data_IF_189994590970
#
_entry.id   IF_189994590970
#
_cell.length_a   1.000
_cell.length_b   1.000
_cell.length_c   1.000
_cell.angle_alpha   90.00
_cell.angle_beta   90.00
_cell.angle_gamma   90.00
#
_symmetry.space_group_name_H-M   'P 1'
#
loop_
_entity.id
_entity.type
_entity.pdbx_description
1 polymer ?
#
# COMPACT_ATOMS: atom_id res chain seq x y z
N UNK A 1 -3.86 -14.46 14.31
CA UNK A 1 -2.76 -15.20 14.18
C UNK A 1 -1.33 -14.32 13.74
N UNK A 2 -1.40 -12.97 12.65
CA UNK A 2 -0.70 -12.34 12.16
C UNK A 2 0.26 -11.34 13.39
N UNK A 3 -0.37 -10.91 14.38
CA UNK A 3 -0.02 -9.99 14.96
C UNK A 3 1.14 -10.18 16.12
N UNK A 4 1.07 -11.78 16.07
CA UNK A 4 2.27 -12.33 17.20
C UNK A 4 3.68 -12.02 16.74
N UNK A 5 3.59 -12.02 15.44
CA UNK A 5 4.67 -12.60 14.71
C UNK A 5 5.82 -11.02 15.13
N UNK A 6 4.85 -9.75 14.65
CA UNK A 6 5.81 -8.56 15.25
C UNK A 6 6.49 -8.51 16.14
N UNK A 7 5.85 -9.16 17.45
CA UNK A 7 6.29 -8.67 19.01
C UNK A 7 7.39 -9.92 19.00
N UNK A 8 7.19 -11.27 18.45
CA UNK A 8 8.84 -11.93 18.25
C UNK A 8 10.02 -11.36 17.87
N UNK A 9 9.78 -10.44 17.64
CA UNK A 9 11.01 -9.62 16.87
C UNK A 9 11.63 -8.46 18.03
N UNK A 10 11.11 -8.34 18.94
CA UNK A 10 11.37 -7.99 20.19
C UNK A 10 12.55 -8.63 21.11
N UNK A 11 11.60 -9.62 20.52
CA UNK A 11 12.11 -10.50 21.90
C UNK A 11 13.67 -11.45 21.78
N UNK A 12 14.10 -11.51 20.03
CA UNK A 12 15.31 -12.21 19.26
C UNK A 12 16.19 -11.43 20.00
N UNK A 13 16.57 -9.75 20.24
CA UNK A 13 17.56 -8.85 20.85
C UNK A 13 17.69 -8.93 22.22
N UNK A 14 16.96 -9.50 23.21
CA UNK A 14 17.12 -9.55 24.62
C UNK A 14 17.96 -10.86 24.96
N UNK A 15 18.36 -11.65 24.33
CA UNK A 15 19.35 -12.73 24.41
C UNK A 15 20.28 -12.63 25.42
N UNK A 16 21.04 -11.31 24.62
CA UNK A 16 22.74 -11.32 25.14
C UNK A 16 23.10 -10.15 26.27
N UNK A 17 21.78 -9.89 26.66
CA UNK A 17 21.88 -8.87 27.97
C UNK A 17 23.11 -9.18 29.50
N UNK A 18 23.75 -8.68 29.69
CA UNK A 18 24.83 -9.06 30.63
C UNK A 18 23.69 -8.02 31.69
N UNK A 19 23.03 -9.07 33.24
CA UNK A 19 22.13 -8.29 33.83
C UNK A 19 23.11 -7.72 35.08
N UNK A 20 22.80 -6.73 35.19
CA UNK A 20 23.18 -6.05 36.18
C UNK A 20 22.35 -6.03 37.31
N UNK A 21 21.94 -6.89 38.19
CA UNK A 21 21.08 -6.97 39.42
C UNK A 21 21.62 -5.57 40.13
N UNK A 22 20.30 -4.96 40.78
CA UNK A 22 20.60 -4.02 41.86
C UNK A 22 21.00 -4.48 42.97
N UNK A 23 22.16 -3.46 43.56
CA UNK A 23 23.05 -4.35 44.85
C UNK A 23 22.45 -5.06 45.24
N UNK A 24 22.93 -6.13 45.75
CA UNK A 24 22.03 -7.34 46.76
C UNK A 24 20.97 -7.83 47.00
N UNK A 25 21.07 -8.37 45.68
CA UNK A 25 19.62 -9.69 45.33
C UNK A 25 19.85 -10.55 46.26
N UNK A 26 19.44 -11.48 46.52
CA UNK A 26 19.35 -12.20 47.58
C UNK A 26 18.77 -13.57 46.33
N UNK A 27 19.43 -14.75 46.42
CA UNK A 27 19.15 -15.71 46.20
C UNK A 27 17.52 -16.12 45.72
N UNK A 28 17.20 -15.95 46.68
CA UNK A 28 15.65 -16.25 46.58
C UNK A 28 15.12 -15.17 45.56
N UNK A 29 15.26 -13.98 45.63
CA UNK A 29 14.89 -13.12 44.28
C UNK A 29 15.24 -13.54 43.37
N UNK A 30 16.67 -14.08 42.98
CA UNK A 30 17.27 -14.50 41.58
C UNK A 30 16.56 -15.36 41.09
N UNK A 31 15.91 -16.18 41.76
CA UNK A 31 14.54 -17.13 41.28
C UNK A 31 13.90 -16.70 40.28
N UNK A 32 12.69 -15.97 41.18
CA UNK A 32 11.64 -14.90 40.61
C UNK A 32 11.82 -14.70 39.07
N UNK A 33 12.48 -13.55 39.14
CA UNK A 33 12.55 -12.54 38.03
C UNK A 33 13.23 -13.94 37.13
N UNK A 34 13.78 -14.84 36.79
CA UNK A 34 14.48 -16.12 35.81
C UNK A 34 13.13 -16.98 35.95
N UNK A 35 12.46 -16.75 36.37
CA UNK A 35 10.93 -17.68 36.03
C UNK A 35 10.25 -16.85 35.47
N UNK A 36 10.00 -15.59 35.79
CA UNK A 36 9.38 -14.41 34.66
C UNK A 36 9.81 -14.68 33.59
N UNK A 37 11.34 -14.62 33.46
CA UNK A 37 11.39 -14.16 31.69
C UNK A 37 11.71 -15.49 30.92
N UNK A 38 12.07 -16.62 31.79
CA UNK A 38 11.71 -17.85 31.19
C UNK A 38 10.38 -18.19 30.74
N UNK A 39 9.49 -17.60 31.46
CA UNK A 39 7.88 -17.72 31.22
C UNK A 39 7.83 -17.20 29.79
N UNK A 40 8.17 -15.82 29.91
CA UNK A 40 8.39 -14.86 28.62
C UNK A 40 8.74 -15.51 27.09
N UNK A 41 10.31 -15.96 26.93
CA UNK A 41 10.97 -16.88 26.42
C UNK A 41 10.45 -17.87 26.08
N UNK A 42 9.25 -18.60 26.60
CA UNK A 42 8.17 -20.02 26.15
C UNK A 42 7.33 -19.03 25.31
N UNK A 43 6.89 -18.19 25.39
CA UNK A 43 5.73 -16.95 25.05
C UNK A 43 4.75 -17.56 25.51
N UNK A 44 4.27 -17.62 26.98
CA UNK A 44 3.51 -17.59 28.08
C UNK A 44 3.39 -16.38 28.63
N UNK A 45 2.95 -15.40 27.51
CA UNK A 45 2.90 -13.61 28.22
C UNK A 45 1.72 -13.79 29.80
N UNK A 46 0.57 -14.99 29.74
CA UNK A 46 0.11 -14.28 30.61
C UNK A 46 0.37 -14.95 32.15
N UNK A 47 1.55 -16.04 32.31
CA UNK A 47 2.31 -16.34 33.32
C UNK A 47 3.24 -15.22 33.26
N UNK A 48 4.02 -15.26 32.59
CA UNK A 48 5.28 -13.74 32.25
C UNK A 48 4.68 -12.19 33.06
N UNK A 49 3.74 -12.30 32.69
CA UNK A 49 2.54 -11.10 33.39
C UNK A 49 2.74 -11.06 34.73
N UNK A 50 2.27 -12.39 35.33
CA UNK A 50 1.65 -12.42 36.82
C UNK A 50 3.00 -12.62 37.51
N UNK A 51 4.06 -12.87 37.07
CA UNK A 51 5.17 -13.21 37.70
C UNK A 51 6.03 -11.70 37.49
N UNK A 52 6.06 -11.11 36.72
CA UNK A 52 6.65 -9.75 36.75
C UNK A 52 6.10 -8.99 37.49
N UNK A 53 4.47 -8.80 37.80
CA UNK A 53 4.39 -7.89 38.60
C UNK A 53 4.51 -8.54 39.91
N UNK A 54 4.64 -9.74 40.43
CA UNK A 54 5.22 -10.14 41.55
C UNK A 54 6.75 -9.57 41.83
N UNK A 55 7.29 -9.49 40.73
CA UNK A 55 8.85 -8.59 41.02
C UNK A 55 8.92 -7.59 41.27
N UNK A 56 7.74 -6.26 40.15
CA UNK A 56 7.85 -5.16 40.06
C UNK A 56 7.54 -4.78 41.52
N UNK A 57 6.73 -5.27 41.38
CA UNK A 57 5.55 -5.11 43.31
C UNK A 57 6.53 -5.25 44.17
N UNK A 58 7.14 -6.41 44.94
CA UNK A 58 8.39 -6.78 45.85
C UNK A 58 9.69 -5.69 45.68
N UNK A 59 10.08 -4.95 44.40
CA UNK A 59 11.00 -4.00 44.86
C UNK A 59 10.50 -2.35 44.79
N UNK A 60 9.45 -2.29 44.42
CA UNK A 60 8.61 -1.08 44.54
C UNK A 60 8.45 -1.07 46.37
N UNK A 61 8.32 -2.44 46.99
CA UNK A 61 7.59 -2.05 48.35
C UNK A 61 9.20 -2.08 49.08
N UNK A 62 10.01 -2.66 48.79
CA UNK A 62 11.60 -2.13 49.24
C UNK A 62 11.95 -0.91 49.07
N UNK A 63 11.47 0.14 48.50
CA UNK A 63 12.02 1.74 48.39
C UNK A 63 12.95 1.61 47.31
N UNK A 64 12.88 0.71 46.43
CA UNK A 64 13.98 0.41 45.11
C UNK A 64 13.45 -0.05 44.17
N UNK A 65 12.66 1.29 43.12
CA UNK A 65 11.83 0.47 41.98
C UNK A 65 13.03 0.27 40.87
N UNK A 66 12.90 -1.12 39.86
CA UNK A 66 13.59 -1.92 39.16
C UNK A 66 13.20 -1.17 37.92
N UNK A 67 13.67 -0.75 37.01
CA UNK A 67 13.58 -0.09 35.57
C UNK A 67 13.34 -1.30 34.74
N UNK A 68 14.37 -2.29 35.05
CA UNK A 68 14.63 -3.68 33.95
C UNK A 68 12.63 -4.24 34.11
N UNK A 69 12.15 -4.70 35.85
CA UNK A 69 11.11 -5.46 35.75
C UNK A 69 9.59 -4.59 34.88
N UNK A 70 9.79 -3.35 35.44
CA UNK A 70 8.89 -2.30 34.75
C UNK A 70 8.95 -2.61 32.91
N UNK A 71 9.90 -2.67 32.98
CA UNK A 71 10.51 -2.76 31.15
C UNK A 71 10.07 -4.16 30.46
N UNK A 72 10.39 -5.18 31.09
CA UNK A 72 10.13 -6.71 30.90
C UNK A 72 8.70 -6.89 31.30
N UNK A 73 7.87 -5.94 32.21
CA UNK A 73 6.24 -6.23 32.84
C UNK A 73 5.54 -5.43 31.36
N UNK A 74 5.85 -4.25 30.78
CA UNK A 74 5.98 -3.49 29.89
C UNK A 74 5.84 -4.04 28.15
N UNK A 75 6.86 -4.83 28.58
CA UNK A 75 7.19 -5.60 27.17
C UNK A 75 6.33 -6.88 26.60
N UNK A 76 6.04 -7.68 27.92
CA UNK A 76 5.09 -8.65 28.34
C UNK A 76 3.85 -8.05 27.66
N UNK A 77 3.15 -6.92 28.65
CA UNK A 77 1.62 -6.73 28.40
C UNK A 77 1.34 -6.50 26.82
N UNK A 78 2.71 -6.04 26.14
CA UNK A 78 2.67 -5.85 24.49
C UNK A 78 2.86 -6.59 24.07
N UNK A 79 3.61 -7.72 24.03
CA UNK A 79 3.77 -9.17 23.40
C UNK A 79 2.22 -9.61 23.93
N UNK A 80 1.79 -10.27 24.89
CA UNK A 80 0.27 -10.45 24.40
C UNK A 80 -0.65 -10.35 23.57
N UNK A 81 -0.43 -9.61 22.60
CA UNK A 81 -0.88 -8.75 21.60
C UNK A 81 -2.80 -8.78 21.96
N UNK A 82 -2.60 -8.40 23.41
CA UNK A 82 -4.00 -7.92 23.72
C UNK A 82 -4.12 -6.52 23.57
N UNK A 83 -5.51 -5.77 22.93
CA UNK A 83 -5.85 -4.76 22.77
C UNK A 83 -5.57 -3.58 23.74
N UNK A 84 -6.10 -4.31 24.80
CA UNK A 84 -6.70 -3.40 25.65
C UNK A 84 -5.53 -3.39 27.08
N UNK A 85 -4.60 -4.09 26.57
CA UNK A 85 -3.29 -4.38 27.89
C UNK A 85 -2.44 -2.93 27.20
N UNK A 86 -2.87 -2.21 25.79
CA UNK A 86 -1.73 -1.45 25.51
C UNK A 86 -1.18 -0.25 26.41
N UNK A 87 -2.24 0.21 26.53
CA UNK A 87 -2.21 1.48 27.87
C UNK A 87 -1.29 1.76 29.02
N UNK A 88 -1.24 0.08 29.46
CA UNK A 88 -0.75 0.13 30.72
C UNK A 88 0.57 -0.93 30.50
N UNK A 89 0.79 -1.17 29.34
CA UNK A 89 2.21 -0.99 28.53
C UNK A 89 2.98 -0.05 28.34
N UNK A 90 2.28 0.86 27.94
CA UNK A 90 2.95 2.18 27.67
C UNK A 90 3.43 2.77 28.88
N UNK A 91 2.28 2.32 29.86
CA UNK A 91 2.30 3.00 31.61
C UNK A 91 3.69 2.31 31.73
N UNK A 92 4.09 1.27 31.76
CA UNK A 92 5.17 0.48 32.37
C UNK A 92 6.41 0.92 31.85
N UNK A 93 6.12 0.74 30.46
CA UNK A 93 7.61 1.48 29.33
C UNK A 93 7.81 2.71 29.98
N UNK A 94 7.00 3.63 30.26
CA UNK A 94 7.25 5.02 30.77
C UNK A 94 7.83 5.58 31.82
N UNK A 95 7.41 4.21 33.14
CA UNK A 95 8.21 4.24 34.41
C UNK A 95 9.42 3.75 34.19
N UNK A 96 9.38 2.60 33.31
CA UNK A 96 11.19 1.82 32.97
C UNK A 96 11.82 3.33 32.40
N UNK A 97 11.82 3.94 31.68
CA UNK A 97 12.39 4.77 31.27
C UNK A 97 13.22 5.77 31.82
N UNK A 98 12.23 6.62 32.87
CA UNK A 98 13.33 6.81 34.00
C UNK A 98 14.23 6.01 35.12
N UNK A 99 13.65 4.74 35.09
CA UNK A 99 14.66 3.78 35.76
C UNK A 99 15.78 3.25 34.86
N UNK A 100 16.05 3.26 34.09
CA UNK A 100 16.83 1.79 33.31
C UNK A 100 18.44 3.22 32.96
N UNK A 101 19.19 2.41 33.30
CA UNK A 101 20.52 2.96 33.63
C UNK A 101 21.42 2.61 32.10
N UNK A 102 21.30 1.11 31.36
CA UNK A 102 22.10 1.58 30.90
C UNK A 102 21.73 1.03 28.89
N UNK A 103 22.53 1.25 28.11
CA UNK A 103 22.32 2.21 26.67
C UNK A 103 21.15 0.46 26.69
N UNK A 104 21.76 -0.59 26.56
CA UNK A 104 20.47 -1.70 25.96
C UNK A 104 19.21 -1.71 26.70
N UNK A 105 19.28 -1.38 27.93
CA UNK A 105 17.56 -0.84 28.37
C UNK A 105 16.90 -0.03 28.04
N UNK A 106 17.87 1.19 27.89
CA UNK A 106 17.15 2.31 27.09
C UNK A 106 16.97 2.26 25.63
N UNK A 107 17.58 1.44 24.86
CA UNK A 107 16.88 1.06 24.10
C UNK A 107 16.31 0.44 23.63
N UNK A 108 15.97 -0.83 24.61
CA UNK A 108 14.78 -1.68 24.78
C UNK A 108 13.39 -0.90 24.90
N UNK A 109 13.66 0.02 26.01
CA UNK A 109 12.60 0.79 26.44
C UNK A 109 11.64 1.64 25.44
N UNK A 110 12.65 2.53 24.80
CA UNK A 110 12.33 3.31 23.68
C UNK A 110 11.72 2.64 22.78
N UNK A 111 12.59 1.57 22.12
CA UNK A 111 11.90 0.46 20.84
C UNK A 111 10.94 -0.13 21.51
N UNK A 112 10.39 -0.92 22.45
CA UNK A 112 9.01 -0.90 22.87
C UNK A 112 7.78 0.04 23.06
N UNK A 113 8.18 0.95 23.49
CA UNK A 113 7.07 2.33 23.35
C UNK A 113 6.93 2.68 21.96
N UNK A 114 7.73 2.73 20.77
CA UNK A 114 8.10 2.66 19.46
C UNK A 114 7.03 1.93 18.76
N UNK A 115 6.95 0.65 18.99
CA UNK A 115 6.80 -0.63 18.89
C UNK A 115 4.75 -0.66 18.98
N UNK A 116 4.69 -0.01 20.32
CA UNK A 116 3.16 -0.20 20.47
C UNK A 116 2.72 1.17 19.74
N UNK A 117 3.15 2.34 19.86
CA UNK A 117 2.55 3.33 19.12
C UNK A 117 2.14 2.93 17.64
N UNK A 118 3.56 2.31 16.86
CA UNK A 118 3.19 1.67 15.81
C UNK A 118 1.76 0.65 15.48
N UNK A 119 1.60 -0.04 16.05
CA UNK A 119 0.54 -0.91 15.75
C UNK A 119 -0.42 -0.45 16.55
N UNK A 120 -0.49 1.10 17.53
CA UNK A 120 -1.46 1.33 17.90
C UNK A 120 -2.26 2.53 16.67
N UNK A 121 -1.28 2.50 15.41
CA UNK A 121 -1.46 3.33 14.31
C UNK A 121 -1.22 4.99 14.96
N UNK A 122 -0.64 5.12 15.93
CA UNK A 122 -0.22 6.53 16.20
C UNK A 122 1.43 6.67 16.25
N UNK A 123 1.28 7.37 14.79
CA UNK A 123 2.74 6.90 13.67
C UNK A 123 3.31 7.71 14.12
N UNK A 124 3.31 9.14 14.48
CA UNK A 124 3.95 10.09 14.62
C UNK A 124 4.71 9.90 15.63
N UNK A 125 4.11 9.50 17.31
CA UNK A 125 4.74 8.77 18.07
C UNK A 125 5.81 7.71 18.41
N UNK A 126 5.32 6.85 17.08
CA UNK A 126 6.18 5.49 16.28
C UNK A 126 7.01 5.74 16.12
N UNK A 127 7.39 7.09 15.18
CA UNK A 127 8.64 8.00 14.78
C UNK A 127 9.24 8.88 15.99
N UNK A 128 8.85 9.58 16.74
CA UNK A 128 9.44 9.93 18.28
C UNK A 128 10.56 8.82 18.84
N UNK A 129 9.68 7.71 19.18
CA UNK A 129 10.34 6.91 20.03
C UNK A 129 10.96 6.41 19.54
N UNK A 130 11.07 6.27 18.46
CA UNK A 130 12.04 5.18 17.70
C UNK A 130 13.43 6.20 17.06
N UNK A 131 13.02 7.46 17.24
CA UNK A 131 14.51 8.48 16.72
C UNK A 131 15.26 8.33 18.26
N UNK A 132 14.85 8.53 19.82
CA UNK A 132 15.20 8.68 21.01
C UNK A 132 15.77 7.07 21.25
N UNK A 133 14.69 5.89 20.42
CA UNK A 133 16.23 4.94 20.77
C UNK A 133 17.39 4.90 19.75
N UNK A 134 17.70 5.79 18.79
CA UNK A 134 18.31 5.68 17.58
C UNK A 134 20.07 5.91 18.59
N UNK A 135 19.87 6.81 19.81
CA UNK A 135 20.96 7.02 20.53
C UNK A 135 22.12 6.23 21.38
N UNK A 136 20.73 4.64 21.63
CA UNK A 136 21.53 3.45 22.38
C UNK A 136 21.37 2.65 21.60
N UNK A 137 21.22 2.23 20.33
CA UNK A 137 21.05 1.42 19.18
C UNK A 137 22.52 1.26 18.61
N UNK A 138 22.94 -0.17 18.76
CA UNK A 138 23.53 -0.46 17.74
C UNK A 138 23.38 -0.88 16.38
N UNK A 139 24.73 -1.21 15.26
CA UNK A 139 24.49 -1.81 14.07
C UNK A 139 22.66 -2.59 13.49
N UNK A 140 22.45 -3.81 14.37
CA UNK A 140 21.57 -4.42 14.02
C UNK A 140 20.19 -3.91 14.61
N UNK A 141 20.61 -3.22 15.78
CA UNK A 141 19.16 -2.62 16.54
C UNK A 141 18.48 -0.84 15.64
N UNK A 142 19.31 -0.81 14.77
CA UNK A 142 19.58 0.67 14.00
C UNK A 142 18.47 -0.31 12.64
N UNK A 143 18.79 -0.98 12.39
CA UNK A 143 17.55 -2.04 11.27
C UNK A 143 16.50 -1.96 11.94
N UNK A 144 16.22 -2.12 13.00
CA UNK A 144 14.85 -2.91 13.55
C UNK A 144 14.30 -1.03 13.44
N UNK A 145 15.07 -0.22 14.33
CA UNK A 145 14.40 1.22 14.32
C UNK A 145 13.92 1.89 13.17
N UNK A 146 14.93 1.69 11.67
CA UNK A 146 14.44 1.98 10.51
C UNK A 146 13.43 1.33 9.97
N UNK A 147 13.01 -0.38 10.33
CA UNK A 147 11.92 -0.57 9.76
C UNK A 147 10.98 0.25 10.61
N UNK A 148 10.44 0.54 12.13
CA UNK A 148 9.73 0.96 12.44
C UNK A 148 9.30 2.15 11.92
N UNK A 149 10.48 3.14 12.05
CA UNK A 149 10.16 4.08 11.33
C UNK A 149 9.86 4.12 10.03
N UNK A 150 10.31 3.49 9.24
CA UNK A 150 10.26 3.38 7.73
C UNK A 150 8.16 2.99 7.37
N UNK A 151 7.85 1.71 8.22
CA UNK A 151 6.15 1.94 8.40
C UNK A 151 5.52 3.31 8.83
N UNK A 152 5.86 3.56 9.60
CA UNK A 152 5.47 4.99 10.06
C UNK A 152 5.08 5.79 9.21
N UNK A 153 6.08 5.86 8.36
CA UNK A 153 6.49 6.88 7.37
C UNK A 153 5.40 6.47 6.74
N UNK A 154 5.29 5.72 5.76
CA UNK A 154 4.64 4.49 4.81
C UNK A 154 3.27 4.74 5.23
N UNK A 155 2.56 4.87 6.47
CA UNK A 155 1.27 5.26 6.79
C UNK A 155 0.90 6.44 6.94
N UNK A 156 1.90 7.42 7.02
CA UNK A 156 1.71 8.85 7.00
C UNK A 156 2.10 9.48 5.52
N UNK A 157 1.93 8.61 4.66
CA UNK A 157 2.29 8.52 3.08
C UNK A 157 3.04 9.64 2.83
N UNK A 158 4.27 9.90 3.79
CA UNK A 158 5.34 10.77 3.67
C UNK A 158 6.55 9.95 3.07
N UNK A 159 6.13 8.80 1.95
CA UNK A 159 7.17 8.22 0.83
C UNK A 159 8.68 8.07 0.59
N UNK A 160 8.70 9.35 0.71
CA UNK A 160 10.50 10.03 0.62
C UNK A 160 10.88 9.64 2.20
N UNK A 161 10.71 9.72 2.94
CA UNK A 161 11.12 8.86 4.06
C UNK A 161 10.92 8.15 4.45
N UNK A 162 9.80 7.29 4.18
CA UNK A 162 9.57 5.67 3.94
C UNK A 162 10.47 5.03 3.40
N UNK A 163 10.76 5.43 2.08
CA UNK A 163 11.89 4.63 1.14
C UNK A 163 13.18 4.67 2.08
N UNK A 164 13.42 6.02 2.47
CA UNK A 164 15.43 6.02 3.13
C UNK A 164 15.21 4.98 4.18
N UNK A 165 14.24 5.03 5.14
CA UNK A 165 13.87 4.25 6.46
C UNK A 165 14.33 2.46 6.38
N UNK A 166 13.17 2.48 4.87
CA UNK A 166 13.25 1.25 4.57
C UNK A 166 14.38 0.29 3.68
N UNK A 167 15.00 1.15 3.07
CA UNK A 167 16.35 0.76 2.35
C UNK A 167 17.19 0.32 4.00
N UNK A 168 17.22 0.85 4.36
CA UNK A 168 17.84 0.80 5.87
C UNK A 168 17.66 -0.42 6.32
N UNK A 169 16.89 -0.71 6.81
CA UNK A 169 15.65 -1.89 6.99
C UNK A 169 15.94 -2.79 6.30
N UNK A 170 16.17 -3.02 5.37
CA UNK A 170 16.08 -4.67 4.58
C UNK A 170 17.46 -4.40 4.00
N UNK A 171 18.67 -3.33 4.42
CA UNK A 171 19.83 -3.88 4.51
C UNK A 171 20.42 -4.43 5.73
N UNK A 172 20.25 -4.39 6.40
CA UNK A 172 20.69 -5.18 7.63
C UNK A 172 19.29 -6.32 8.05
N UNK A 173 18.25 -6.34 7.61
CA UNK A 173 16.85 -7.79 7.81
C UNK A 173 16.29 -8.08 7.08
N UNK A 174 16.87 -7.43 5.47
CA UNK A 174 16.46 -7.95 4.45
C UNK A 174 15.81 -9.22 3.33
N UNK A 175 15.09 -10.01 4.53
CA UNK A 175 14.18 -10.88 3.45
C UNK A 175 12.74 -10.63 3.99
N UNK A 176 11.98 -9.64 3.98
CA UNK A 176 10.54 -9.54 4.34
C UNK A 176 9.93 -9.08 3.20
N UNK A 177 8.96 -9.52 2.33
CA UNK A 177 8.30 -9.19 1.12
C UNK A 177 7.42 -8.02 1.27
N UNK A 178 6.84 -7.63 2.80
CA UNK A 178 6.06 -6.69 3.43
C UNK A 178 7.26 -5.31 2.81
N UNK A 179 8.64 -5.42 3.16
CA UNK A 179 9.37 -4.07 3.15
C UNK A 179 9.79 -3.69 2.03
N UNK A 180 10.32 -4.81 1.28
CA UNK A 180 10.16 -4.67 -0.41
C UNK A 180 8.96 -4.28 -1.08
N UNK A 181 7.22 -4.60 -0.80
CA UNK A 181 6.86 -3.89 -1.33
C UNK A 181 6.56 -2.40 -0.74
N UNK A 182 6.56 -2.18 0.55
CA UNK A 182 6.13 -0.74 0.47
C UNK A 182 7.67 0.42 0.34
N UNK A 183 8.52 -0.31 0.26
CA UNK A 183 10.10 0.34 -0.63
C UNK A 183 9.65 0.89 -1.62
N UNK A 184 9.03 -0.61 -2.88
CA UNK A 184 8.61 -0.06 -4.22
C UNK A 184 7.77 0.81 -4.49
N UNK A 185 6.36 0.53 -3.31
CA UNK A 185 5.37 1.10 -4.10
C UNK A 185 6.09 2.91 -3.41
N UNK A 186 6.90 2.88 -2.07
CA UNK A 186 7.02 4.52 -1.79
C UNK A 186 8.29 4.81 -3.03
N UNK A 187 8.47 4.19 -3.74
CA UNK A 187 9.57 5.14 -5.06
C UNK A 187 8.56 5.06 -6.18
N UNK A 188 7.54 4.08 -6.27
CA UNK A 188 5.88 4.13 -7.02
C UNK A 188 5.58 5.83 -7.10
N UNK A 189 4.85 6.39 -5.50
CA UNK A 189 4.48 7.40 -5.43
C UNK A 189 5.48 8.67 -5.06
N UNK A 190 7.04 8.30 -5.61
CA UNK A 190 7.84 9.22 -5.85
C UNK A 190 8.24 9.42 -6.95
N UNK A 191 7.81 8.97 -7.85
CA UNK A 191 7.83 8.90 -9.21
C UNK A 191 9.42 8.30 -9.66
N UNK A 192 9.84 7.39 -8.95
CA UNK A 192 11.25 6.96 -9.11
C UNK A 192 10.96 5.33 -9.62
N UNK A 193 10.29 4.90 -10.94
CA UNK A 193 9.54 3.71 -11.24
C UNK A 193 10.78 2.69 -11.48
N UNK A 194 12.22 3.30 -12.05
CA UNK A 194 13.16 2.35 -12.24
C UNK A 194 13.63 1.61 -10.59
N UNK A 195 13.90 2.65 -9.46
CA UNK A 195 13.78 1.88 -8.23
C UNK A 195 12.43 1.23 -8.08
N UNK A 196 11.45 1.59 -8.13
CA UNK A 196 10.39 0.48 -7.54
C UNK A 196 9.97 -0.89 -8.14
N UNK A 197 10.21 -0.87 -9.49
CA UNK A 197 9.67 -2.05 -9.82
C UNK A 197 10.87 -3.45 -9.74
N UNK A 198 12.13 -3.11 -9.28
CA UNK A 198 12.73 -4.44 -8.92
C UNK A 198 12.51 -4.53 -7.50
N UNK A 199 11.99 -4.07 -6.75
CA UNK A 199 11.53 -3.82 -5.23
C UNK A 199 10.10 -4.57 -5.09
N UNK A 200 9.17 -4.22 -5.96
CA UNK A 200 7.93 -5.37 -6.11
C UNK A 200 7.87 -6.25 -7.08
N UNK A 201 8.64 -6.91 -7.62
CA UNK A 201 8.88 -7.47 -8.27
C UNK A 201 9.45 -9.02 -6.89
N UNK A 202 10.76 -8.46 -6.32
CA UNK A 202 11.36 -9.14 -5.11
C UNK A 202 10.14 -9.14 -4.00
N UNK A 203 9.18 -8.59 -4.05
CA UNK A 203 8.06 -8.71 -3.00
C UNK A 203 7.37 -9.87 -3.26
N UNK A 204 7.09 -9.72 -4.85
CA UNK A 204 6.02 -10.92 -5.23
C UNK A 204 6.71 -12.21 -5.65
N UNK A 205 8.21 -12.42 -5.56
CA UNK A 205 9.01 -13.37 -5.29
C UNK A 205 8.81 -14.48 -4.06
N UNK A 206 8.87 -13.20 -3.13
CA UNK A 206 8.86 -13.64 -1.22
C UNK A 206 7.63 -14.37 -0.68
N UNK A 207 6.56 -13.44 -1.22
CA UNK A 207 5.48 -13.74 -1.21
C UNK A 207 4.75 -13.78 -2.53
N UNK A 208 4.49 -15.04 -2.97
CA UNK A 208 3.60 -15.03 -4.17
C UNK A 208 2.15 -14.37 -4.57
N UNK A 209 1.77 -13.91 -3.44
CA UNK A 209 0.24 -13.41 -3.24
C UNK A 209 0.59 -11.96 -2.85
N UNK A 210 1.73 -11.19 -2.61
CA UNK A 210 1.58 -9.93 -2.52
C UNK A 210 1.03 -8.94 -3.16
N UNK A 211 -0.17 -8.61 -2.36
CA UNK A 211 -1.33 -7.62 -3.66
C UNK A 211 -0.21 -6.59 -3.75
N UNK A 212 0.57 -5.43 -2.89
CA UNK A 212 1.44 -4.59 -3.56
C UNK A 212 2.21 -4.41 -4.27
N UNK A 213 3.19 -5.98 -4.40
CA UNK A 213 3.99 -6.14 -5.08
C UNK A 213 3.64 -6.08 -6.77
N UNK A 214 2.78 -7.44 -6.95
CA UNK A 214 1.82 -7.71 -7.85
C UNK A 214 1.33 -6.48 -8.54
N UNK A 215 0.38 -5.63 -7.94
CA UNK A 215 -0.24 -4.18 -8.01
C UNK A 215 0.43 -3.13 -8.66
N UNK A 216 1.14 -3.04 -8.19
CA UNK A 216 2.13 -1.73 -8.53
C UNK A 216 3.61 -2.67 -9.63
N UNK A 217 4.06 -3.32 -9.66
CA UNK A 217 4.44 -4.48 -11.20
C UNK A 217 3.47 -4.40 -12.14
N UNK A 218 2.37 -5.01 -11.86
CA UNK A 218 1.63 -4.90 -13.14
C UNK A 218 1.21 -3.50 -13.99
N UNK A 219 0.67 -2.83 -12.85
CA UNK A 219 0.34 -0.84 -12.95
C UNK A 219 1.95 0.03 -14.03
N UNK A 220 3.22 -0.53 -13.22
CA UNK A 220 4.72 0.04 -14.07
C UNK A 220 4.62 -0.43 -15.25
N UNK A 221 4.48 -1.80 -15.55
CA UNK A 221 4.48 -2.23 -16.98
C UNK A 221 3.49 -2.36 -17.57
N UNK A 222 1.87 -1.87 -17.71
CA UNK A 222 1.07 -1.37 -18.02
C UNK A 222 1.15 -0.05 -19.20
N UNK A 223 2.04 0.61 -17.73
CA UNK A 223 2.33 2.35 -17.97
C UNK A 223 3.65 2.64 -19.18
N UNK A 224 4.24 1.48 -19.15
CA UNK A 224 5.54 1.05 -19.87
C UNK A 224 5.31 0.62 -21.57
N UNK A 225 3.91 0.08 -21.78
CA UNK A 225 3.60 -0.54 -22.51
C UNK A 225 3.87 -2.21 -22.62
N UNK A 226 4.41 -3.26 -21.34
CA UNK A 226 4.86 -3.97 -21.39
C UNK A 226 3.48 -4.81 -20.97
N UNK A 227 2.53 -5.15 -21.48
CA UNK A 227 1.50 -5.91 -21.60
C UNK A 227 1.33 -6.90 -21.13
N UNK A 228 2.50 -7.77 -21.78
CA UNK A 228 2.11 -9.24 -21.36
C UNK A 228 2.68 -9.35 -19.76
N UNK A 229 3.65 -8.71 -19.83
CA UNK A 229 4.42 -8.65 -18.06
C UNK A 229 3.02 -8.08 -17.53
N UNK A 230 2.57 -7.14 -17.65
CA UNK A 230 0.75 -6.68 -17.09
C UNK A 230 -0.17 -7.97 -16.75
N UNK A 231 -0.16 -8.67 -17.64
CA UNK A 231 -1.24 -9.05 -17.73
C UNK A 231 -0.87 -10.48 -16.69
N UNK A 232 0.05 -10.97 -17.11
CA UNK A 232 0.84 -12.21 -16.33
C UNK A 232 0.73 -11.86 -14.81
N UNK A 233 1.41 -11.03 -14.42
CA UNK A 233 0.94 -10.10 -12.93
C UNK A 233 0.37 -9.88 -12.41
N UNK A 234 -1.11 -9.07 -13.38
CA UNK A 234 -2.82 -8.93 -13.04
C UNK A 234 -3.26 -10.44 -12.82
N UNK A 235 -3.25 -11.46 -13.80
CA UNK A 235 -3.64 -12.50 -13.71
C UNK A 235 -3.26 -13.28 -12.17
N UNK A 236 -2.03 -13.56 -11.97
CA UNK A 236 -1.74 -14.19 -10.71
C UNK A 236 -2.36 -13.43 -9.25
N UNK A 237 -2.29 -12.18 -9.55
CA UNK A 237 -2.63 -11.15 -8.48
C UNK A 237 -4.48 -11.32 -8.63
N UNK A 238 -5.10 -11.57 -9.79
CA UNK A 238 -6.84 -11.85 -9.73
C UNK A 238 -7.06 -13.56 -8.83
N UNK A 239 -6.14 -14.63 -9.23
CA UNK A 239 -6.37 -15.65 -8.44
C UNK A 239 -6.15 -15.92 -6.95
N UNK A 240 -5.13 -14.94 -6.13
CA UNK A 240 -4.85 -14.57 -4.99
C UNK A 240 -6.19 -13.55 -4.37
N UNK A 241 -6.35 -12.75 -5.01
CA UNK A 241 -7.72 -11.72 -4.56
C UNK A 241 -8.59 -10.93 -5.76
N UNK A 242 -9.67 -12.41 -5.54
CA UNK A 242 -10.27 -12.48 -6.85
C UNK A 242 -11.46 -11.31 -6.59
N UNK A 243 -11.42 -10.36 -5.74
CA UNK A 243 -12.54 -9.19 -5.59
C UNK A 243 -11.89 -7.88 -5.74
N UNK A 244 -10.62 -7.83 -6.21
CA UNK A 244 -10.05 -6.55 -6.47
C UNK A 244 -10.25 -6.01 -7.88
N UNK A 245 -10.99 -5.22 -7.86
CA UNK A 245 -11.58 -4.78 -9.47
C UNK A 245 -10.35 -3.71 -9.35
N UNK A 246 -9.27 -3.04 -8.72
CA UNK A 246 -8.17 -2.35 -9.25
C UNK A 246 -7.66 -3.13 -9.87
N UNK A 247 -7.22 -4.03 -9.55
CA UNK A 247 -5.86 -5.08 -10.55
C UNK A 247 -6.67 -5.87 -12.02
N UNK A 248 -8.24 -6.10 -11.93
CA UNK A 248 -9.15 -6.37 -13.13
C UNK A 248 -8.99 -5.16 -13.94
N UNK A 249 -9.01 -3.90 -13.39
CA UNK A 249 -8.63 -2.84 -14.31
C UNK A 249 -7.22 -2.47 -15.41
N UNK A 250 -6.20 -3.34 -14.25
CA UNK A 250 -5.05 -3.00 -14.92
C UNK A 250 -4.98 -4.35 -16.27
N UNK A 251 -5.69 -5.36 -15.67
CA UNK A 251 -5.95 -6.70 -16.61
C UNK A 251 -6.57 -6.17 -18.02
N UNK A 252 -7.69 -5.26 -17.29
CA UNK A 252 -8.35 -5.15 -18.88
C UNK A 252 -8.03 -4.16 -19.98
N UNK A 253 -7.30 -3.34 -19.50
CA UNK A 253 -6.50 -2.47 -19.95
C UNK A 253 -5.41 -3.05 -21.03
N UNK A 254 -4.64 -3.72 -20.20
CA UNK A 254 -3.71 -4.32 -20.63
C UNK A 254 -3.85 -5.38 -21.94
N UNK A 255 -5.21 -6.46 -21.81
CA UNK A 255 -5.99 -6.59 -22.59
C UNK A 255 -6.32 -5.91 -24.10
N UNK A 256 -6.79 -4.84 -23.96
CA UNK A 256 -6.87 -3.53 -25.09
C UNK A 256 -5.54 -3.59 -25.61
N UNK A 257 -4.47 -3.38 -24.38
CA UNK A 257 -2.72 -3.18 -25.44
C UNK A 257 -2.59 -4.56 -26.59
N UNK A 258 -3.28 -5.90 -26.27
CA UNK A 258 -2.30 -6.91 -26.87
C UNK A 258 -3.70 -7.19 -28.10
N UNK A 259 -4.88 -6.18 -28.10
CA UNK A 259 -5.80 -6.60 -29.09
C UNK A 259 -6.84 -8.09 -28.37
N UNK A 260 -6.93 -8.30 -27.37
CA UNK A 260 -7.72 -9.36 -26.63
C UNK A 260 -8.98 -8.42 -26.17
N UNK A 261 -9.70 -8.22 -26.86
CA UNK A 261 -10.86 -7.31 -26.73
C UNK A 261 -12.06 -7.73 -25.94
N UNK A 262 -12.56 -9.03 -26.24
CA UNK A 262 -13.11 -9.58 -25.53
C UNK A 262 -13.04 -10.06 -24.06
N UNK A 263 -11.60 -10.68 -23.88
CA UNK A 263 -11.36 -10.66 -22.29
C UNK A 263 -10.68 -8.93 -21.81
N UNK A 264 -10.89 -8.38 -22.41
CA UNK A 264 -10.90 -6.75 -21.60
C UNK A 264 -12.42 -6.31 -21.53
N UNK A 265 -13.26 -7.03 -21.79
CA UNK A 265 -14.29 -6.31 -22.08
C UNK A 265 -15.37 -7.10 -20.77
N UNK A 266 -14.56 -8.47 -20.31
CA UNK A 266 -14.92 -9.25 -19.74
C UNK A 266 -14.43 -8.34 -18.15
N UNK A 267 -13.07 -8.45 -18.03
CA UNK A 267 -12.78 -7.59 -16.67
C UNK A 267 -13.21 -5.81 -16.54
N UNK A 268 -13.51 -5.85 -17.89
CA UNK A 268 -14.25 -4.33 -17.23
C UNK A 268 -15.47 -3.81 -16.66
N UNK A 269 -16.51 -5.12 -17.24
CA UNK A 269 -17.75 -5.65 -17.04
C UNK A 269 -17.72 -5.75 -15.53
N UNK A 270 -16.88 -6.39 -14.43
CA UNK A 270 -17.00 -7.21 -13.62
C UNK A 270 -16.71 -5.59 -12.69
N UNK A 271 -15.41 -4.89 -13.55
CA UNK A 271 -15.08 -3.35 -12.10
C UNK A 271 -16.34 -2.71 -12.44
N UNK A 272 -17.29 -2.61 -13.16
CA UNK A 272 -18.16 -1.79 -13.40
C UNK A 272 -19.72 -2.28 -12.55
N UNK A 273 -19.93 -3.76 -12.40
CA UNK A 273 -20.24 -3.84 -11.19
C UNK A 273 -20.47 -3.40 -10.15
N UNK A 274 -19.03 -3.41 -9.69
CA UNK A 274 -18.56 -2.53 -8.32
C UNK A 274 -18.64 -1.23 -8.01
N UNK A 275 -18.50 -0.76 -9.55
CA UNK A 275 -17.69 0.95 -9.66
C UNK A 275 -18.97 1.19 -10.82
N UNK A 276 -19.70 1.43 -10.91
CA UNK A 276 -20.79 1.38 -12.08
C UNK A 276 -20.43 3.06 -12.77
N UNK A 277 -20.10 3.87 -12.14
CA UNK A 277 -18.89 5.22 -12.78
C UNK A 277 -18.04 5.43 -13.00
N UNK A 278 -16.90 4.37 -12.69
CA UNK A 278 -16.02 4.52 -13.30
C UNK A 278 -15.22 5.03 -14.47
N UNK A 279 -14.71 6.31 -14.79
CA UNK A 279 -15.21 6.75 -16.07
C UNK A 279 -14.25 6.40 -17.10
N UNK A 280 -12.96 6.20 -16.62
CA UNK A 280 -11.99 5.70 -17.50
C UNK A 280 -11.85 4.30 -17.47
N UNK A 281 -12.70 3.29 -16.83
CA UNK A 281 -13.24 2.34 -17.10
C UNK A 281 -14.18 1.91 -18.10
N UNK A 282 -15.39 3.12 -18.49
CA UNK A 282 -16.14 3.15 -18.88
C UNK A 282 -15.82 3.58 -20.43
N UNK A 283 -15.07 4.47 -20.45
CA UNK A 283 -14.10 4.73 -21.55
C UNK A 283 -13.34 3.52 -22.45
N UNK A 284 -12.59 2.61 -21.89
CA UNK A 284 -12.11 1.69 -21.94
C UNK A 284 -12.81 0.69 -22.54
N UNK A 285 -13.56 0.52 -22.08
CA UNK A 285 -15.06 -0.83 -22.50
C UNK A 285 -15.10 0.11 -23.77
N UNK A 286 -16.00 0.88 -24.15
CA UNK A 286 -16.28 1.68 -25.60
C UNK A 286 -15.25 1.21 -26.26
N UNK A 287 -14.07 1.80 -26.26
CA UNK A 287 -12.94 1.79 -27.20
C UNK A 287 -12.79 -0.13 -27.51
N UNK A 288 -12.74 -1.24 -26.41
CA UNK A 288 -13.09 -2.52 -26.72
C UNK A 288 -13.86 -2.89 -27.79
N UNK A 289 -15.28 -2.23 -27.83
CA UNK A 289 -15.94 -2.10 -28.51
C UNK A 289 -16.07 -1.97 -29.66
N UNK A 290 -15.22 -0.52 -29.98
CA UNK A 290 -14.73 0.09 -31.08
C UNK A 290 -14.40 -0.70 -31.93
N UNK A 291 -13.07 -0.91 -31.18
CA UNK A 291 -11.97 -2.73 -32.20
C UNK A 291 -12.87 -3.62 -32.22
N UNK A 292 -13.60 -3.93 -31.88
CA UNK A 292 -15.07 -5.18 -31.75
C UNK A 292 -15.79 -4.44 -33.28
N UNK A 293 -15.73 -3.58 -33.26
CA UNK A 293 -16.70 -2.90 -34.49
C UNK A 293 -18.20 -2.57 -34.24
N UNK A 294 -18.38 -3.22 -33.19
CA UNK A 294 -19.88 -3.18 -32.09
C UNK A 294 -20.53 -1.71 -32.08
N UNK A 295 -20.17 -0.86 -32.81
CA UNK A 295 -20.14 0.53 -33.19
C UNK A 295 -21.76 0.80 -32.05
N UNK A 296 -22.86 0.31 -31.86
CA UNK A 296 -23.81 0.34 -30.54
C UNK A 296 -23.88 0.63 -29.36
N UNK A 297 -22.88 -0.78 -29.35
CA UNK A 297 -22.12 -0.71 -27.77
C UNK A 297 -21.15 0.35 -27.46
N UNK A 298 -20.66 0.58 -28.13
CA UNK A 298 -19.75 1.74 -28.33
C UNK A 298 -20.13 3.31 -28.19
N UNK A 299 -20.70 3.29 -28.64
CA UNK A 299 -21.70 4.71 -29.05
C UNK A 299 -22.30 4.87 -27.24
N UNK A 300 -23.01 3.55 -26.80
CA UNK A 300 -23.69 3.55 -25.87
C UNK A 300 -22.76 4.18 -24.36
N UNK A 301 -21.94 3.44 -24.39
CA UNK A 301 -20.46 3.48 -23.35
C UNK A 301 -19.47 4.38 -23.36
N UNK A 302 -19.43 5.77 -24.56
CA UNK A 302 -18.78 7.19 -24.97
C UNK A 302 -19.74 7.95 -24.45
N UNK A 303 -21.04 7.78 -24.26
CA UNK A 303 -22.46 8.90 -24.27
C UNK A 303 -22.61 9.02 -22.50
N UNK A 304 -22.07 7.48 -21.74
CA UNK A 304 -22.23 7.43 -20.69
C UNK A 304 -20.98 8.17 -19.94
N UNK A 305 -19.38 7.72 -20.47
CA UNK A 305 -18.94 8.35 -19.88
C UNK A 305 -18.65 9.88 -20.18
N UNK A 306 -18.80 10.70 -21.11
CA UNK A 306 -18.92 11.98 -21.58
C UNK A 306 -19.76 12.64 -20.75
N UNK A 307 -20.35 12.16 -19.47
CA UNK A 307 -21.03 12.93 -18.56
C UNK A 307 -20.37 12.99 -16.96
N UNK A 308 -19.10 11.82 -17.41
CA UNK A 308 -18.73 11.48 -15.85
C UNK A 308 -17.33 12.22 -16.01
N UNK A 309 -16.58 12.80 -17.41
CA UNK A 309 -15.32 13.28 -17.03
C UNK A 309 -15.61 15.17 -17.22
N UNK A 310 -14.03 15.51 -16.37
CA UNK A 310 -14.64 17.13 -16.19
C UNK A 310 -14.84 17.50 -17.60
N UNK A 311 -15.52 18.70 -17.43
CA UNK A 311 -16.09 19.54 -18.71
C UNK A 311 -15.03 20.75 -18.91
N UNK A 312 -14.05 20.13 -19.82
CA UNK A 312 -13.17 21.25 -20.97
C UNK A 312 -11.79 20.20 -20.56
N UNK A 313 -11.74 18.92 -20.23
CA UNK A 313 -10.73 18.34 -20.39
C UNK A 313 -10.07 17.72 -21.13
N UNK A 314 -8.83 17.02 -21.21
CA UNK A 314 -8.22 16.91 -22.84
C UNK A 314 -9.13 15.22 -22.68
N UNK A 315 -9.29 14.61 -21.36
CA UNK A 315 -9.78 13.15 -22.22
C UNK A 315 -11.15 13.39 -22.89
N UNK A 316 -12.22 14.19 -22.40
CA UNK A 316 -13.46 14.74 -22.73
C UNK A 316 -13.52 15.14 -24.48
N UNK A 317 -12.51 15.79 -24.56
CA UNK A 317 -12.36 15.98 -26.20
C UNK A 317 -11.76 14.78 -26.75
N UNK A 318 -10.92 13.86 -26.27
CA UNK A 318 -11.03 12.62 -26.62
C UNK A 318 -11.86 11.91 -27.26
N UNK A 319 -12.83 11.66 -25.79
CA UNK A 319 -13.78 10.79 -25.57
C UNK A 319 -14.71 11.18 -26.69
N UNK A 320 -14.85 12.30 -26.88
CA UNK A 320 -15.57 13.40 -27.79
C UNK A 320 -15.57 12.92 -29.57
N UNK A 321 -14.17 13.15 -29.56
CA UNK A 321 -13.29 12.57 -31.01
C UNK A 321 -14.15 10.80 -30.93
N UNK A 322 -13.54 10.27 -30.34
CA UNK A 322 -13.90 9.06 -30.44
C UNK A 322 -15.26 8.44 -30.81
N UNK A 323 -16.23 9.13 -30.54
CA UNK A 323 -17.84 9.46 -30.30
C UNK A 323 -17.94 9.55 -31.76
N UNK A 324 -17.40 10.67 -31.98
CA UNK A 324 -17.74 11.10 -33.56
C UNK A 324 -17.51 10.18 -34.56
N UNK A 325 -16.05 9.48 -34.31
CA UNK A 325 -15.77 8.15 -35.07
C UNK A 325 -16.75 7.10 -35.21
N UNK A 326 -17.53 6.75 -33.79
CA UNK A 326 -18.09 5.94 -34.19
C UNK A 326 -19.91 6.30 -34.78
N UNK A 327 -20.04 7.76 -34.77
CA UNK A 327 -21.73 7.90 -35.60
C UNK A 327 -20.45 8.23 -36.78
N UNK A 328 -19.65 8.56 -37.26
CA UNK A 328 -19.35 8.32 -38.67
C UNK A 328 -19.18 7.80 -39.48
N UNK A 329 -19.14 6.41 -38.39
CA UNK A 329 -18.97 4.85 -39.36
C UNK A 329 -19.94 4.12 -39.08
N UNK A 330 -20.92 4.39 -38.88
CA UNK A 330 -22.17 4.18 -38.91
C UNK A 330 -23.62 5.10 -39.24
N UNK A 331 -22.91 6.10 -40.08
CA UNK A 331 -23.89 6.95 -40.95
C UNK A 331 -24.52 8.03 -40.23
N UNK A 332 -24.57 8.40 -39.27
CA UNK A 332 -24.89 9.19 -37.99
C UNK A 332 -24.31 10.45 -38.34
N UNK A 333 -23.65 10.78 -39.22
CA UNK A 333 -23.53 12.43 -39.78
C UNK A 333 -24.02 13.34 -39.62
N UNK A 334 -24.49 13.81 -38.89
CA UNK A 334 -25.11 14.87 -37.88
C UNK A 334 -24.76 15.13 -36.53
N UNK A 335 -24.60 13.68 -35.96
CA UNK A 335 -24.47 13.17 -34.70
C UNK A 335 -23.23 13.59 -34.86
N UNK A 336 -22.31 12.87 -35.71
CA UNK A 336 -20.85 13.17 -35.89
C UNK A 336 -20.10 14.54 -35.92
N UNK A 337 -21.17 15.12 -36.63
CA UNK A 337 -20.39 16.77 -36.99
C UNK A 337 -20.56 17.97 -35.33
N UNK A 338 -21.64 17.26 -34.63
CA UNK A 338 -21.64 17.24 -33.68
C UNK A 338 -20.72 17.39 -32.50
N UNK A 339 -20.25 16.05 -32.27
CA UNK A 339 -19.52 15.60 -31.64
C UNK A 339 -17.95 15.97 -31.96
N UNK A 340 -17.74 16.06 -32.67
CA UNK A 340 -16.44 16.56 -33.21
C UNK A 340 -16.30 18.08 -33.07
N UNK A 341 -17.39 19.05 -33.34
CA UNK A 341 -17.26 20.36 -32.95
C UNK A 341 -17.19 20.70 -31.65
N UNK A 342 -18.24 19.72 -30.36
CA UNK A 342 -17.63 19.66 -29.41
C UNK A 342 -16.33 19.34 -29.10
N UNK A 343 -15.46 18.85 -29.72
CA UNK A 343 -14.28 17.86 -29.31
C UNK A 343 -13.39 18.81 -29.60
N UNK A 344 -13.58 20.02 -31.01
CA UNK A 344 -12.52 21.13 -31.07
C UNK A 344 -12.81 22.39 -30.40
N UNK A 345 -13.73 22.38 -30.43
CA UNK A 345 -14.12 23.60 -29.15
C UNK A 345 -13.31 23.51 -27.48
N UNK A 346 -12.68 21.91 -27.39
CA UNK A 346 -12.23 22.08 -25.56
C UNK A 346 -10.77 22.30 -26.68
N UNK A 347 -10.28 21.61 -27.82
CA UNK A 347 -9.19 21.61 -28.09
C UNK A 347 -8.82 20.99 -29.49
N UNK A 348 -8.84 22.30 -30.60
CA UNK A 348 -8.47 22.41 -31.62
C UNK A 348 -7.25 21.70 -32.23
N UNK A 349 -7.17 20.45 -33.45
CA UNK A 349 -5.69 20.10 -33.95
C UNK A 349 -6.82 19.87 -35.33
N UNK A 350 -5.44 19.50 -36.52
CA UNK A 350 -5.61 19.08 -38.03
C UNK A 350 -6.86 18.43 -38.37
N UNK A 351 -6.90 17.04 -37.23
CA UNK A 351 -7.30 15.96 -37.48
C UNK A 351 -8.78 16.18 -37.45
N UNK A 352 -9.28 16.91 -36.36
CA UNK A 352 -10.58 17.34 -35.69
C UNK A 352 -11.12 18.36 -37.16
N UNK A 353 -10.24 19.61 -37.31
CA UNK A 353 -10.78 19.90 -38.49
C UNK A 353 -11.12 19.52 -39.84
N UNK A 354 -10.29 17.96 -39.96
CA UNK A 354 -10.32 17.58 -41.97
C UNK A 354 -11.75 16.45 -40.90
N UNK A 355 -11.88 16.22 -40.21
CA UNK A 355 -13.52 15.49 -39.71
C UNK A 355 -14.59 16.01 -40.00
N UNK A 356 -14.48 17.54 -39.04
CA UNK A 356 -15.56 18.52 -39.42
C UNK A 356 -15.89 18.49 -41.16
N UNK A 357 -14.92 19.29 -41.86
CA UNK A 357 -15.25 19.37 -43.36
C UNK A 357 -15.56 18.40 -43.98
N UNK A 358 -15.10 16.84 -43.79
CA UNK A 358 -15.13 15.50 -44.33
C UNK A 358 -16.99 15.07 -44.00
N UNK A 359 -17.07 15.79 -42.91
CA UNK A 359 -18.75 15.16 -42.51
C UNK A 359 -19.85 16.02 -42.97
N UNK A 360 -19.11 17.63 -43.13
CA UNK A 360 -20.10 18.60 -43.50
C UNK A 360 -20.33 18.47 -44.79
N UNK A 361 -19.30 17.93 -45.75
CA UNK A 361 -19.61 17.69 -47.39
C UNK A 361 -20.35 16.11 -47.51
N UNK A 362 -20.17 15.31 -46.30
CA UNK A 362 -21.18 14.23 -46.76
C UNK A 362 -22.77 14.74 -46.20
N UNK A 363 -22.53 15.25 -45.56
CA UNK A 363 -24.02 15.67 -45.43
C UNK A 363 -24.61 16.75 -46.44
N UNK A 364 -23.75 17.97 -47.32
CA UNK A 364 -23.76 18.43 -48.04
C UNK A 364 -24.59 17.49 -49.82
N UNK A 365 -23.71 16.14 -49.88
CA UNK A 365 -23.84 15.70 -51.19
C UNK A 365 -25.33 14.76 -50.49
N UNK A 366 -25.67 14.22 -49.60
CA UNK A 366 -26.77 13.48 -49.33
C UNK A 366 -28.07 14.60 -49.74
N UNK A 367 -28.18 16.03 -48.95
CA UNK A 367 -28.79 16.51 -49.28
C UNK A 367 -29.04 17.18 -50.41
N UNK A 368 -27.92 17.50 -51.23
CA UNK A 368 -28.22 17.24 -52.73
C UNK A 368 -29.09 16.47 -53.68
N UNK A 369 -28.51 15.61 -53.35
CA UNK A 369 -29.17 14.15 -54.12
C UNK A 369 -30.83 13.96 -53.55
N UNK A 370 -31.33 14.58 -52.55
CA UNK A 370 -32.56 14.67 -52.31
C UNK A 370 -33.93 16.00 -52.38
N UNK A 371 -32.85 16.29 -53.22
CA UNK A 371 -33.67 17.73 -53.75
C UNK A 371 -34.03 17.89 -55.44
N UNK A 372 -34.07 16.75 -56.13
CA UNK A 372 -33.82 16.59 -57.66
C UNK A 372 -34.95 15.41 -57.77
N UNK A 373 -36.40 15.51 -56.74
CA UNK A 373 -37.60 14.54 -57.39
C UNK A 373 -38.24 15.52 -57.69
#
# INVERSE_FOLDING_TARGET
>A
MKANRYVAAIVGAAVAISFALPGAVSAQDDDKWRSAFSSFQRGDYAQAETQFREVCTYYEDQGQPWGWCHMMLGTTLAASGVVSKRQEALAQLEIAKELVANDGERYMTHNGIAQIHLVSRNWVRAIASANDATAFANDEQQGVLAKTKGQAYYNLQDFGNAARELEIAIKSRGNEANLFAQLGHSYFETDEKEKALPQLVKAAQLDRNNRIGLFFAARIHLDDGNFDQAIALSERAIQAHPQDTSIRDILGTAYLGVDRFQEAEQQFLVVLQDRPNKQLTIYNLAQAYTAMKDWPRAIEQYQKAQNLFEAGSPMQARLLYDLGIAFETISRNEDALRAYRDSAAISENVDKTDAIERVQERIRRAKGKGGGG
#
